data_IF_095509111803
#
_entry.id   IF_095509111803
#
_cell.length_a   1.000
_cell.length_b   1.000
_cell.length_c   1.000
_cell.angle_alpha   90.00
_cell.angle_beta   90.00
_cell.angle_gamma   90.00
#
_symmetry.space_group_name_H-M   'P 1'
#
loop_
_entity.id
_entity.type
_entity.pdbx_description
1 polymer ?
#
# COMPACT_ATOMS: atom_id res chain seq x y z
N UNK A 1 22.74 12.32 -20.59
CA UNK A 1 21.86 11.74 -20.58
C UNK A 1 20.54 11.67 -19.48
N UNK A 2 19.86 12.54 -19.37
CA UNK A 2 18.71 12.35 -18.66
C UNK A 2 17.81 11.46 -18.69
N UNK A 3 17.84 10.70 -17.88
CA UNK A 3 16.87 9.73 -17.34
C UNK A 3 15.21 9.98 -17.13
N UNK A 4 14.81 10.09 -18.11
CA UNK A 4 13.04 9.95 -17.72
C UNK A 4 12.74 9.25 -16.98
N UNK A 5 12.68 9.21 -15.77
CA UNK A 5 12.00 8.37 -14.79
C UNK A 5 10.47 8.08 -15.19
N UNK A 6 10.22 6.67 -15.47
CA UNK A 6 8.93 6.59 -16.23
C UNK A 6 8.12 6.74 -14.91
N UNK A 7 7.10 7.94 -14.81
CA UNK A 7 6.47 8.21 -13.93
C UNK A 7 4.92 7.38 -14.16
N UNK A 8 5.31 6.13 -13.73
CA UNK A 8 4.18 5.40 -13.76
C UNK A 8 2.95 5.80 -12.86
N UNK A 9 1.74 6.10 -13.87
CA UNK A 9 0.56 6.28 -13.31
C UNK A 9 0.00 5.27 -12.16
N UNK A 10 0.42 5.13 -10.93
CA UNK A 10 -0.14 4.11 -10.09
C UNK A 10 -1.59 4.89 -9.45
N UNK A 11 -2.75 3.84 -10.49
CA UNK A 11 -4.22 4.60 -9.75
C UNK A 11 -4.34 3.69 -8.68
N UNK A 12 -4.13 5.08 -8.06
CA UNK A 12 -4.68 4.30 -6.30
C UNK A 12 -6.32 4.31 -6.27
N UNK A 13 -6.65 2.78 -6.29
CA UNK A 13 -8.24 2.68 -5.62
C UNK A 13 -8.84 3.51 -4.87
N UNK A 14 -8.16 3.77 -3.59
CA UNK A 14 -7.81 4.20 -2.30
C UNK A 14 -7.10 4.96 -1.40
N UNK A 15 -7.63 6.20 -0.59
CA UNK A 15 -6.23 6.91 0.29
C UNK A 15 -5.42 5.81 0.96
N UNK A 16 -6.47 4.32 1.62
CA UNK A 16 -5.54 3.67 2.47
C UNK A 16 -4.91 2.98 1.47
N UNK A 17 -4.97 2.40 -0.12
CA UNK A 17 -4.29 1.68 -0.89
C UNK A 17 -2.76 2.41 -1.24
N UNK A 18 -3.39 3.98 -1.60
CA UNK A 18 -1.72 4.92 -1.61
C UNK A 18 -1.17 4.87 -0.28
N UNK A 19 -1.44 5.12 0.83
CA UNK A 19 -0.84 4.83 2.28
C UNK A 19 -0.34 3.49 2.36
N UNK A 20 -1.02 2.59 2.13
CA UNK A 20 -0.35 1.57 2.08
C UNK A 20 0.91 1.02 1.29
N UNK A 21 1.18 1.38 -0.04
CA UNK A 21 1.83 1.43 -0.58
C UNK A 21 3.34 2.37 -0.63
N UNK A 22 2.99 3.20 -0.16
CA UNK A 22 3.96 4.60 0.93
C UNK A 22 4.45 3.96 1.93
N UNK A 23 4.03 2.81 2.64
CA UNK A 23 4.36 2.23 3.91
C UNK A 23 5.45 1.45 3.23
N UNK A 24 5.00 0.74 2.29
CA UNK A 24 5.70 -0.29 1.30
C UNK A 24 7.57 0.13 0.85
N UNK A 25 6.94 1.80 0.27
CA UNK A 25 8.10 2.35 -0.34
C UNK A 25 9.11 2.88 0.58
N UNK A 26 8.62 2.92 2.00
CA UNK A 26 9.76 3.26 3.14
C UNK A 26 10.37 1.78 3.45
N UNK A 27 9.51 0.68 3.53
CA UNK A 27 9.89 -0.67 3.61
C UNK A 27 11.23 -0.92 2.64
N UNK A 28 10.92 -0.65 1.37
CA UNK A 28 11.94 -1.43 0.69
C UNK A 28 13.04 -0.37 0.67
N UNK A 29 12.93 0.98 0.52
CA UNK A 29 13.64 2.12 0.83
C UNK A 29 14.96 1.59 2.73
N UNK A 30 14.40 1.11 3.43
CA UNK A 30 15.11 0.66 4.56
C UNK A 30 15.72 -0.44 4.45
N UNK A 31 14.92 -1.87 4.13
CA UNK A 31 15.32 -2.83 3.46
C UNK A 31 17.02 -2.97 2.36
N UNK A 32 16.72 -1.92 1.58
CA UNK A 32 18.10 -1.76 0.30
C UNK A 32 19.18 -0.91 1.71
N UNK A 33 19.19 0.28 3.00
CA UNK A 33 19.65 0.33 3.41
C UNK A 33 20.41 -0.41 4.12
N UNK A 34 19.64 -1.83 4.81
CA UNK A 34 19.79 -2.69 6.15
C UNK A 34 20.95 -3.89 5.77
N UNK A 35 21.08 -4.02 4.36
CA UNK A 35 22.32 -4.88 4.20
C UNK A 35 21.29 -5.86 4.41
N UNK A 36 21.75 -7.53 3.79
CA UNK A 36 21.21 -8.45 4.55
C UNK A 36 21.19 -9.14 5.82
N UNK A 37 20.71 -9.89 6.24
CA UNK A 37 21.05 -10.26 7.64
C UNK A 37 20.25 -9.89 9.07
N UNK A 38 19.27 -9.06 8.65
CA UNK A 38 18.80 -8.39 9.94
C UNK A 38 17.51 -9.08 10.61
N UNK A 39 17.19 -9.16 12.20
CA UNK A 39 16.54 -9.32 12.84
C UNK A 39 15.04 -8.71 12.94
N UNK A 40 15.55 -7.17 13.23
CA UNK A 40 14.61 -6.30 13.26
C UNK A 40 14.75 -5.12 12.14
N UNK A 41 14.22 -4.55 11.80
CA UNK A 41 14.23 -2.91 10.91
C UNK A 41 13.22 -2.19 11.06
N UNK A 42 13.61 -1.55 11.94
CA UNK A 42 12.39 0.02 12.32
C UNK A 42 13.27 1.53 11.62
N UNK A 43 11.85 2.06 10.87
CA UNK A 43 12.31 3.45 10.32
C UNK A 43 11.23 4.22 11.63
N UNK A 44 11.56 5.08 11.86
CA UNK A 44 10.65 6.41 12.61
C UNK A 44 11.23 7.85 11.78
N UNK A 45 10.07 8.10 11.92
CA UNK A 45 9.95 9.71 11.20
C UNK A 45 9.66 10.83 11.71
N UNK A 46 9.90 11.48 12.56
CA UNK A 46 9.81 13.20 12.82
C UNK A 46 9.82 13.83 12.12
N UNK A 47 8.22 15.16 12.19
CA UNK A 47 8.23 15.85 11.41
C UNK A 47 7.67 17.19 11.61
N UNK A 48 7.29 18.07 11.73
CA UNK A 48 6.96 19.25 11.81
C UNK A 48 7.31 20.56 10.53
N UNK A 49 6.42 20.82 9.91
CA UNK A 49 6.24 21.53 8.60
C UNK A 49 6.84 21.18 7.86
N UNK A 50 8.60 21.54 7.61
CA UNK A 50 9.82 21.65 7.23
C UNK A 50 11.32 20.68 8.00
N UNK A 51 10.72 20.80 9.10
CA UNK A 51 11.92 20.46 9.71
C UNK A 51 10.95 18.86 9.86
N UNK A 52 12.35 18.07 10.00
CA UNK A 52 12.01 16.23 9.57
C UNK A 52 13.10 15.62 9.73
N UNK A 53 13.27 14.67 11.03
CA UNK A 53 14.19 14.01 10.94
C UNK A 53 13.43 12.19 10.45
N UNK A 54 14.57 11.53 9.91
CA UNK A 54 13.94 10.02 9.20
C UNK A 54 15.41 8.78 10.06
N UNK A 55 15.22 8.45 10.85
CA UNK A 55 16.28 7.40 11.48
C UNK A 55 15.79 5.77 11.41
N UNK A 56 16.82 4.84 10.62
CA UNK A 56 16.34 3.84 10.57
C UNK A 56 17.30 3.09 11.80
N UNK A 57 16.66 2.12 11.95
CA UNK A 57 17.37 1.63 13.40
C UNK A 57 16.97 -0.04 12.75
N UNK A 58 18.34 -0.78 12.72
CA UNK A 58 18.57 -2.07 12.31
C UNK A 58 18.99 -2.96 13.63
N UNK A 59 17.99 -4.02 13.57
CA UNK A 59 18.77 -4.85 15.55
C UNK A 59 19.34 -3.69 16.58
N UNK A 60 18.82 -2.64 16.76
CA UNK A 60 18.59 -1.82 17.62
C UNK A 60 19.86 -0.94 17.72
N UNK A 61 20.37 -0.34 15.99
CA UNK A 61 21.66 0.09 15.85
C UNK A 61 20.62 1.26 14.22
N UNK A 62 21.41 2.26 14.88
CA UNK A 62 21.08 3.29 14.00
C UNK A 62 21.84 3.35 12.46
N UNK A 63 21.20 3.29 11.42
CA UNK A 63 21.79 3.47 10.01
C UNK A 63 22.41 4.96 9.77
N UNK A 64 23.49 4.99 8.99
CA UNK A 64 23.76 6.18 8.90
C UNK A 64 23.10 7.29 7.95
N UNK A 65 22.34 8.62 8.13
CA UNK A 65 21.47 8.97 7.04
C UNK A 65 22.10 9.37 5.97
N UNK A 66 23.32 9.18 5.81
CA UNK A 66 23.75 9.09 4.10
C UNK A 66 22.82 7.62 3.16
N UNK A 67 22.94 6.60 4.03
CA UNK A 67 22.33 5.64 3.12
C UNK A 67 20.74 5.27 3.18
N UNK A 68 20.21 6.66 4.16
CA UNK A 68 18.26 6.42 3.92
C UNK A 68 18.23 7.53 2.65
N UNK A 69 18.12 7.67 1.62
CA UNK A 69 17.85 8.50 0.69
C UNK A 69 16.92 8.58 0.21
N UNK A 70 15.70 9.42 0.27
CA UNK A 70 14.62 9.29 -0.89
C UNK A 70 13.48 8.64 0.01
N UNK A 71 13.49 8.36 1.72
CA UNK A 71 12.68 8.49 2.52
C UNK A 71 11.18 9.76 2.95
N UNK A 72 11.49 11.14 2.56
CA UNK A 72 11.21 11.84 3.27
C UNK A 72 9.77 12.19 2.18
N UNK A 73 9.88 12.11 0.81
CA UNK A 73 8.69 11.88 0.05
C UNK A 73 7.73 10.12 0.17
N UNK A 74 7.76 9.87 0.96
CA UNK A 74 6.75 8.60 0.84
C UNK A 74 6.24 9.23 2.59
N UNK A 75 7.17 9.21 3.30
CA UNK A 75 6.37 10.20 4.63
C UNK A 75 6.04 11.48 4.61
N UNK A 76 6.07 12.48 3.79
CA UNK A 76 5.34 13.68 3.30
C UNK A 76 4.15 13.15 2.60
N UNK A 77 3.93 12.42 2.12
CA UNK A 77 3.17 11.77 1.47
C UNK A 77 2.17 10.82 2.35
N UNK A 78 2.36 10.45 3.39
CA UNK A 78 2.02 9.30 4.07
C UNK A 78 1.17 10.49 5.17
N UNK A 79 1.70 11.61 5.49
CA UNK A 79 1.23 12.71 6.52
C UNK A 79 -0.22 13.35 5.32
N UNK A 80 -0.02 13.64 4.37
CA UNK A 80 -1.29 14.63 3.81
C UNK A 80 -2.56 13.42 3.63
N UNK A 81 -1.94 12.05 3.42
CA UNK A 81 -3.10 11.10 3.43
C UNK A 81 -3.75 10.62 4.92
N UNK A 82 -2.72 10.92 6.04
CA UNK A 82 -3.33 10.69 7.18
C UNK A 82 -4.34 12.32 7.49
N UNK A 83 -4.09 13.24 6.93
CA UNK A 83 -4.88 14.26 7.78
C UNK A 83 -6.27 14.45 7.69
N UNK A 84 -6.71 15.28 8.55
CA UNK A 84 -8.29 14.67 8.97
C UNK A 84 -8.69 16.38 9.44
N UNK A 85 -9.75 16.96 8.48
CA UNK A 85 -10.00 18.23 9.15
C UNK A 85 -10.39 18.31 10.53
N UNK A 86 -9.99 19.31 11.15
CA UNK A 86 -9.87 19.69 12.33
C UNK A 86 -9.20 19.02 13.96
N UNK A 87 -8.61 17.85 13.03
CA UNK A 87 -7.98 17.12 13.79
C UNK A 87 -6.01 17.50 13.60
N UNK A 88 -5.75 17.59 12.16
CA UNK A 88 -4.65 17.52 11.72
C UNK A 88 -4.08 16.42 11.12
N UNK A 89 -2.67 16.17 11.64
CA UNK A 89 -2.19 14.57 11.27
C UNK A 89 -1.01 13.93 12.08
N UNK A 90 -0.31 13.29 12.10
CA UNK A 90 0.60 12.67 13.04
C UNK A 90 1.90 13.58 13.08
N UNK A 91 2.77 13.37 14.26
CA UNK A 91 4.00 14.33 14.15
C UNK A 91 5.27 13.14 14.27
N UNK A 92 4.76 11.92 15.15
CA UNK A 92 5.59 10.64 14.44
C UNK A 92 5.29 9.68 13.63
N UNK A 93 6.01 9.07 12.63
CA UNK A 93 5.44 7.75 12.24
C UNK A 93 6.86 6.89 12.27
N UNK A 94 6.42 5.43 12.90
CA UNK A 94 7.25 4.71 13.27
C UNK A 94 6.58 3.43 12.42
N UNK A 95 7.34 2.86 11.92
CA UNK A 95 7.61 1.47 10.96
C UNK A 95 8.21 0.31 11.07
N UNK A 96 7.52 -0.89 11.79
CA UNK A 96 8.40 -1.82 11.77
C UNK A 96 9.06 -3.03 10.56
N UNK A 97 9.59 -3.41 10.57
CA UNK A 97 9.39 -4.60 8.99
C UNK A 97 9.77 -5.48 9.55
N UNK A 98 9.53 -6.95 9.71
CA UNK A 98 9.67 -8.00 9.47
C UNK A 98 10.56 -8.89 8.77
N UNK A 99 11.75 -9.55 9.22
CA UNK A 99 12.88 -10.28 8.11
C UNK A 99 11.90 -11.17 7.29
N UNK A 100 12.54 -11.32 5.84
CA UNK A 100 12.22 -12.31 5.70
C UNK A 100 10.70 -12.24 4.52
N UNK A 101 10.04 -10.86 5.39
CA UNK A 101 8.90 -10.99 4.58
C UNK A 101 8.51 -9.54 3.88
N UNK A 102 7.31 -9.54 3.86
CA UNK A 102 6.25 -7.80 3.52
C UNK A 102 5.94 -7.23 4.10
N UNK A 103 5.70 -8.10 5.57
CA UNK A 103 4.78 -7.49 6.72
C UNK A 103 5.44 -6.26 7.48
N UNK A 104 4.67 -5.25 7.84
CA UNK A 104 4.85 -4.22 8.76
C UNK A 104 3.59 -4.38 9.56
N UNK A 105 4.32 -3.31 10.91
CA UNK A 105 3.45 -3.14 11.90
C UNK A 105 4.19 -1.54 12.21
N UNK A 106 3.49 -0.52 12.79
CA UNK A 106 3.34 0.49 12.77
C UNK A 106 2.86 1.41 13.67
N UNK A 107 3.65 2.47 14.47
CA UNK A 107 3.01 3.67 15.23
C UNK A 107 2.49 4.93 14.44
N UNK A 108 1.42 5.73 14.66
CA UNK A 108 2.08 7.10 14.84
C UNK A 108 1.17 7.74 15.98
N UNK A 109 2.12 9.14 15.83
CA UNK A 109 1.49 10.15 17.47
C UNK A 109 1.17 11.19 17.13
N UNK A 110 0.44 12.04 17.11
CA UNK A 110 0.25 13.40 16.31
C UNK A 110 0.03 13.87 17.82
N UNK A 111 0.28 13.56 19.34
CA UNK A 111 0.26 14.70 20.57
C UNK A 111 1.62 14.72 21.28
N UNK A 112 2.50 13.91 21.05
CA UNK A 112 3.90 13.80 21.92
C UNK A 112 4.80 14.98 20.95
N UNK A 113 5.61 16.01 21.36
CA UNK A 113 6.63 16.60 20.81
C UNK A 113 7.55 15.84 20.07
N UNK A 114 7.65 15.60 18.56
CA UNK A 114 8.87 14.93 17.80
C UNK A 114 10.29 15.21 17.82
N UNK A 115 10.26 16.62 18.66
CA UNK A 115 11.73 17.39 19.04
C UNK A 115 11.71 18.66 20.28
N UNK A 116 12.69 18.41 20.68
CA UNK A 116 13.01 19.04 21.97
C UNK A 116 12.83 20.35 21.98
N UNK A 117 13.31 21.57 20.60
CA UNK A 117 13.41 22.58 20.15
C UNK A 117 12.69 22.11 18.91
N UNK A 118 11.50 23.29 18.70
CA UNK A 118 10.85 23.27 17.36
C UNK A 118 11.16 24.80 16.98
N UNK A 119 11.33 24.84 15.94
CA UNK A 119 11.58 25.97 14.84
C UNK A 119 10.48 26.89 14.92
N UNK A 120 10.03 28.13 15.43
CA UNK A 120 9.05 28.70 15.02
C UNK A 120 8.31 28.84 14.06
N UNK A 121 8.81 29.03 12.26
CA UNK A 121 9.07 29.01 11.10
C UNK A 121 8.08 27.48 11.10
N UNK A 122 8.58 26.03 11.74
CA UNK A 122 8.11 25.22 11.24
C UNK A 122 6.79 24.60 12.16
N UNK A 123 6.59 25.38 13.33
CA UNK A 123 5.47 25.08 13.77
C UNK A 123 4.29 25.92 13.14
N UNK A 124 4.55 27.29 12.87
CA UNK A 124 3.58 27.80 12.05
C UNK A 124 3.32 27.01 10.87
N UNK A 125 4.19 26.75 9.87
CA UNK A 125 4.16 25.83 8.61
C UNK A 125 3.13 24.56 8.54
N UNK A 126 3.42 24.09 9.76
CA UNK A 126 2.62 22.91 10.09
C UNK A 126 1.21 23.25 10.19
N UNK A 127 0.70 24.43 11.59
CA UNK A 127 -0.75 24.77 11.52
C UNK A 127 -1.66 25.15 10.47
N UNK A 128 -0.46 26.07 9.41
CA UNK A 128 -1.26 26.12 8.05
C UNK A 128 -1.68 25.16 6.98
N UNK A 129 -0.19 23.92 6.95
CA UNK A 129 -0.59 23.32 6.57
C UNK A 129 -1.86 21.84 6.85
N UNK A 130 -1.57 21.67 8.08
CA UNK A 130 -2.42 20.64 8.24
C UNK A 130 -3.23 21.61 10.00
N UNK A 131 -4.11 22.14 9.87
CA UNK A 131 -5.18 22.83 10.61
C UNK A 131 -5.57 21.84 11.78
N UNK A 132 -5.70 22.64 12.94
CA UNK A 132 -6.03 21.71 14.48
C UNK A 132 -7.30 22.31 14.63
N UNK A 133 -8.23 22.10 15.32
CA UNK A 133 -9.17 23.00 15.55
C UNK A 133 -8.74 23.10 17.74
N UNK A 134 -7.79 21.94 17.64
CA UNK A 134 -7.21 21.80 19.11
C UNK A 134 -5.80 21.90 18.99
N UNK A 135 -4.84 22.65 18.66
CA UNK A 135 -3.32 22.33 18.50
C UNK A 135 -2.38 21.77 20.30
N UNK A 136 -1.84 21.22 19.97
CA UNK A 136 -1.17 20.93 21.46
C UNK A 136 -0.28 21.92 22.05
N UNK A 137 -0.33 22.34 23.35
CA UNK A 137 0.07 22.85 23.80
C UNK A 137 1.69 23.52 23.72
N UNK A 138 2.41 22.11 23.25
CA UNK A 138 3.48 22.73 22.92
C UNK A 138 3.91 23.55 21.32
N UNK A 139 3.09 23.41 20.15
CA UNK A 139 3.29 23.75 19.06
C UNK A 139 2.79 24.76 19.06
N UNK A 140 1.65 25.60 19.71
CA UNK A 140 1.55 26.39 20.07
C UNK A 140 2.94 27.38 20.84
N UNK A 141 3.37 27.18 21.90
CA UNK A 141 4.57 27.73 22.54
C UNK A 141 5.20 27.55 21.66
N UNK A 142 5.76 27.32 20.76
CA UNK A 142 6.89 27.24 20.15
C UNK A 142 6.80 28.29 18.97
N UNK A 143 5.41 29.00 18.72
CA UNK A 143 4.74 29.87 17.37
C UNK A 143 5.67 31.12 17.85
N UNK A 144 5.77 31.77 17.00
CA UNK A 144 6.87 33.09 17.21
C UNK A 144 5.99 33.85 17.44
N UNK A 145 6.53 34.63 18.61
CA UNK A 145 6.02 35.97 19.13
C UNK A 145 5.35 37.40 18.46
N UNK A 146 6.15 37.11 17.39
CA UNK A 146 5.84 37.98 16.75
C UNK A 146 5.18 37.61 15.28
N UNK A 147 4.27 38.55 14.80
CA UNK A 147 3.97 38.17 13.54
C UNK A 147 4.45 37.90 12.45
N UNK A 148 5.11 36.82 12.06
CA UNK A 148 5.68 36.34 10.14
C UNK A 148 4.51 37.13 9.39
N UNK A 149 4.87 37.80 8.57
CA UNK A 149 4.22 38.79 7.11
C UNK A 149 4.66 37.15 6.45
N UNK A 150 3.53 36.88 5.39
CA UNK A 150 3.33 35.94 4.46
C UNK A 150 3.50 34.61 4.38
N UNK A 151 2.67 33.58 4.56
CA UNK A 151 2.66 32.12 4.31
C UNK A 151 1.27 32.04 3.09
N UNK A 152 1.57 31.39 2.37
CA UNK A 152 0.80 31.22 1.29
C UNK A 152 -0.19 30.15 1.82
N UNK A 153 -1.39 30.13 1.09
CA UNK A 153 -2.84 29.64 1.60
C UNK A 153 -2.77 27.89 1.49
N UNK A 154 -3.17 27.30 2.45
CA UNK A 154 -3.80 25.84 2.82
C UNK A 154 -3.97 24.72 1.88
N UNK A 155 -3.18 23.80 1.86
CA UNK A 155 -2.86 22.45 0.97
C UNK A 155 -4.07 21.90 0.85
N UNK A 156 -5.08 22.13 1.83
CA UNK A 156 -6.43 21.43 2.66
C UNK A 156 -7.21 21.59 1.67
N UNK A 157 -7.81 22.36 0.61
CA UNK A 157 -8.78 22.38 0.11
C UNK A 157 -8.73 21.89 -1.29
N UNK A 158 -7.16 20.76 -1.30
CA UNK A 158 -7.33 19.88 -3.01
C UNK A 158 -8.13 18.37 -2.66
N UNK A 159 -8.07 18.22 -0.78
CA UNK A 159 -8.67 16.93 -0.76
C UNK A 159 -10.27 17.10 -0.15
N UNK A 160 -10.69 18.09 -0.13
CA UNK A 160 -12.17 17.88 0.59
C UNK A 160 -13.36 17.22 -0.99
N UNK A 161 -12.45 17.78 -2.34
CA UNK A 161 -12.87 17.68 -3.49
C UNK A 161 -12.65 16.47 -4.30
N UNK A 162 -12.03 15.86 -3.78
CA UNK A 162 -11.80 14.12 -4.12
C UNK A 162 -12.97 13.79 -2.95
N UNK A 163 -13.57 13.63 -2.20
CA UNK A 163 -14.72 13.08 -1.52
C UNK A 163 -15.75 13.13 -2.07
N UNK A 164 -16.24 14.50 -2.76
CA UNK A 164 -17.39 14.99 -3.27
C UNK A 164 -17.93 14.23 -4.61
N UNK A 165 -17.16 14.18 -5.40
CA UNK A 165 -17.67 13.78 -7.23
C UNK A 165 -17.76 11.79 -6.40
N UNK A 166 -17.46 11.21 -6.26
CA UNK A 166 -17.37 9.71 -6.31
C UNK A 166 -19.01 9.20 -4.88
N UNK A 167 -18.98 9.96 -4.20
CA UNK A 167 -20.44 9.85 -2.96
C UNK A 167 -21.00 9.66 -3.99
N UNK A 168 -21.36 10.46 -5.05
CA UNK A 168 -22.86 10.16 -5.75
C UNK A 168 -23.02 9.43 -6.80
N UNK A 169 -21.99 8.39 -7.20
CA UNK A 169 -22.22 7.19 -8.18
C UNK A 169 -21.91 6.19 -7.56
N UNK A 170 -21.28 6.15 -6.36
CA UNK A 170 -21.63 4.63 -5.87
C UNK A 170 -22.03 4.30 -4.26
N UNK A 171 -23.15 4.03 -4.21
CA UNK A 171 -23.62 4.01 -2.97
C UNK A 171 -23.47 3.71 -1.71
N UNK A 172 -23.66 4.41 -0.75
CA UNK A 172 -23.12 4.55 0.62
C UNK A 172 -22.05 3.56 1.24
N UNK A 173 -21.55 1.99 0.89
CA UNK A 173 -21.20 1.27 1.63
C UNK A 173 -19.91 0.72 1.97
N UNK A 174 -19.02 1.79 0.90
CA UNK A 174 -17.33 1.17 0.90
C UNK A 174 -16.85 2.59 1.23
N UNK A 175 -16.61 3.20 1.89
CA UNK A 175 -15.91 4.05 2.30
C UNK A 175 -15.02 3.63 3.86
N UNK A 176 -13.96 2.84 3.66
CA UNK A 176 -13.65 2.50 4.86
C UNK A 176 -12.46 4.06 5.72
N UNK A 177 -13.01 4.39 6.47
CA UNK A 177 -12.81 5.61 7.06
C UNK A 177 -11.08 5.57 7.21
N UNK A 178 -10.72 6.93 6.55
CA UNK A 178 -9.12 7.30 6.87
C UNK A 178 -8.76 6.94 8.38
N UNK A 179 -7.68 5.86 8.46
CA UNK A 179 -7.24 4.93 9.85
C UNK A 179 -6.55 6.35 10.73
N UNK A 180 -6.34 5.92 11.69
CA UNK A 180 -6.55 7.58 12.85
C UNK A 180 -4.86 8.05 12.74
N UNK A 181 -5.09 9.41 13.48
CA UNK A 181 -4.21 10.51 13.80
C UNK A 181 -3.04 9.74 14.72
N UNK A 182 -3.70 9.17 15.74
CA UNK A 182 -2.10 8.03 16.72
C UNK A 182 -3.27 7.04 16.68
N UNK A 183 -2.06 5.84 16.40
CA UNK A 183 -2.59 4.13 17.13
C UNK A 183 -1.63 3.34 16.14
N UNK A 184 -1.96 2.15 16.41
CA UNK A 184 -1.19 0.81 15.91
C UNK A 184 -1.44 0.49 14.37
N UNK A 185 -0.53 0.63 13.33
CA UNK A 185 -0.79 -0.02 12.07
C UNK A 185 -0.03 -1.06 11.77
N UNK A 186 -1.20 -2.23 11.29
CA UNK A 186 -0.75 -3.58 10.84
C UNK A 186 -0.96 -3.86 9.20
N UNK A 187 0.19 -4.36 8.88
CA UNK A 187 -0.28 -4.76 7.35
C UNK A 187 1.02 -6.25 7.83
N UNK A 188 -0.38 -7.26 7.64
CA UNK A 188 0.21 -8.72 7.38
C UNK A 188 0.00 -8.79 5.90
N UNK A 189 0.83 -9.37 4.44
CA UNK A 189 0.35 -9.58 3.95
C UNK A 189 -0.29 -11.26 3.64
N UNK A 190 -1.09 -11.25 2.42
CA UNK A 190 -1.68 -12.25 2.72
C UNK A 190 -0.84 -13.28 1.95
N UNK A 191 -0.56 -14.46 3.00
CA UNK A 191 -0.25 -15.87 2.52
C UNK A 191 -0.95 -16.84 1.45
N UNK A 192 -2.27 -16.54 1.67
CA UNK A 192 -3.42 -17.62 1.34
C UNK A 192 -4.68 -16.89 1.13
N UNK A 193 -5.27 -17.20 0.46
CA UNK A 193 -7.03 -17.23 0.33
C UNK A 193 -7.84 -18.54 0.28
N UNK A 194 -9.11 -18.44 0.36
CA UNK A 194 -9.80 -19.95 0.28
C UNK A 194 -10.71 -19.44 -0.32
N UNK A 195 -10.87 -19.64 -1.91
CA UNK A 195 -12.23 -19.75 -2.64
C UNK A 195 -12.85 -20.30 -2.56
N UNK A 196 -14.12 -19.65 -2.75
CA UNK A 196 -15.72 -20.91 -2.54
C UNK A 196 -16.28 -20.60 -3.84
N UNK A 197 -16.22 -19.50 -4.57
CA UNK A 197 -16.71 -19.08 -6.05
C UNK A 197 -15.84 -19.04 -7.06
N UNK A 198 -16.43 -19.72 -8.50
CA UNK A 198 -15.41 -19.73 -9.36
C UNK A 198 -16.27 -19.49 -10.65
N UNK A 199 -15.77 -18.35 -10.93
CA UNK A 199 -16.45 -17.96 -12.74
C UNK A 199 -15.65 -17.76 -14.20
N UNK A 200 -15.93 -18.28 -15.05
CA UNK A 200 -15.29 -17.69 -16.11
C UNK A 200 -16.05 -17.00 -17.19
N UNK A 201 -15.42 -15.86 -17.51
CA UNK A 201 -16.44 -14.88 -18.84
C UNK A 201 -15.10 -15.17 -19.99
N UNK A 202 -15.87 -15.50 -21.26
CA UNK A 202 -15.34 -15.51 -22.64
C UNK A 202 -14.89 -14.39 -23.57
N UNK A 203 -15.69 -13.24 -23.45
CA UNK A 203 -16.41 -12.08 -23.71
C UNK A 203 -15.29 -11.58 -24.62
N UNK A 204 -15.26 -11.92 -26.15
CA UNK A 204 -14.24 -10.93 -27.21
C UNK A 204 -12.63 -11.00 -27.25
N UNK A 205 -13.08 -12.76 -26.99
CA UNK A 205 -11.29 -12.94 -26.85
C UNK A 205 -10.49 -12.34 -25.71
N UNK A 206 -11.33 -12.34 -24.23
CA UNK A 206 -10.32 -12.08 -23.42
C UNK A 206 -11.04 -13.40 -22.39
N UNK A 207 -9.97 -14.13 -21.97
CA UNK A 207 -10.66 -15.32 -20.94
C UNK A 207 -9.61 -14.28 -19.67
N UNK A 208 -11.31 -14.54 -18.74
CA UNK A 208 -11.18 -14.03 -17.56
C UNK A 208 -11.88 -15.40 -16.45
N UNK A 209 -10.79 -15.57 -15.51
CA UNK A 209 -11.65 -16.85 -14.54
C UNK A 209 -11.37 -15.38 -13.20
N UNK A 210 -12.56 -16.08 -12.49
CA UNK A 210 -12.45 -15.54 -10.94
C UNK A 210 -12.90 -16.30 -9.73
N UNK A 211 -12.03 -16.03 -8.68
CA UNK A 211 -12.06 -16.97 -7.58
C UNK A 211 -12.74 -15.78 -6.44
N UNK A 212 -13.96 -16.38 -5.57
CA UNK A 212 -14.11 -15.63 -4.35
C UNK A 212 -14.32 -16.27 -3.21
N UNK A 213 -14.12 -15.17 -1.90
CA UNK A 213 -13.87 -16.11 -0.90
C UNK A 213 -15.35 -16.51 -0.20
N UNK A 214 -16.46 -16.09 -1.20
CA UNK A 214 -18.10 -15.94 -0.78
C UNK A 214 -18.70 -16.64 -1.94
N UNK A 215 -19.68 -17.83 -2.30
CA UNK A 215 -20.03 -17.93 -3.12
C UNK A 215 -21.35 -16.96 -3.45
N UNK A 216 -21.92 -16.85 -4.72
CA UNK A 216 -23.25 -16.63 -4.87
C UNK A 216 -23.18 -14.62 -5.22
N UNK A 217 -22.04 -14.32 -4.43
CA UNK A 217 -21.89 -12.75 -4.33
C UNK A 217 -20.36 -12.36 -4.86
N UNK A 218 -20.51 -11.31 -5.92
CA UNK A 218 -19.29 -10.30 -6.26
C UNK A 218 -18.90 -9.41 -5.20
N UNK A 219 -18.71 -9.60 -3.86
CA UNK A 219 -18.37 -9.09 -3.35
C UNK A 219 -16.42 -8.93 -3.52
N UNK A 220 -16.06 -8.13 -2.45
CA UNK A 220 -15.25 -7.25 -2.69
C UNK A 220 -13.94 -8.19 -2.56
N UNK A 221 -13.90 -9.44 -2.19
CA UNK A 221 -12.75 -9.80 -1.89
C UNK A 221 -12.97 -11.40 -3.17
N UNK A 222 -12.29 -10.90 -4.64
CA UNK A 222 -12.06 -11.70 -5.43
C UNK A 222 -10.85 -11.57 -5.72
N UNK A 223 -10.14 -12.82 -5.75
CA UNK A 223 -8.47 -13.36 -6.91
C UNK A 223 -9.44 -13.45 -8.48
N UNK A 224 -8.46 -12.59 -9.29
CA UNK A 224 -8.96 -12.63 -11.02
C UNK A 224 -7.79 -12.80 -11.37
N UNK A 225 -7.83 -13.71 -12.86
CA UNK A 225 -6.90 -13.77 -13.70
C UNK A 225 -7.33 -13.89 -15.11
N UNK A 226 -6.63 -12.99 -15.97
CA UNK A 226 -7.45 -13.00 -17.08
C UNK A 226 -6.17 -12.75 -18.35
N UNK A 227 -6.38 -13.34 -19.43
CA UNK A 227 -5.71 -12.76 -20.55
C UNK A 227 -6.24 -12.15 -21.76
N UNK A 228 -5.79 -11.56 -22.31
CA UNK A 228 -6.07 -10.43 -23.36
C UNK A 228 -4.98 -9.97 -23.99
N UNK A 229 -4.60 -10.57 -25.69
CA UNK A 229 -4.23 -10.96 -26.78
C UNK A 229 -3.10 -11.75 -26.05
N UNK A 230 -1.51 -11.14 -25.95
CA UNK A 230 -0.68 -11.82 -25.64
C UNK A 230 0.14 -11.42 -24.03
N UNK A 231 -1.26 -10.68 -23.45
CA UNK A 231 -1.00 -10.02 -22.40
C UNK A 231 -2.15 -11.20 -21.33
N UNK A 232 -0.79 -11.48 -19.84
CA UNK A 232 -2.11 -11.98 -19.14
C UNK A 232 -1.93 -10.93 -17.33
N UNK A 233 -2.78 -11.20 -17.05
CA UNK A 233 -2.71 -10.34 -15.19
C UNK A 233 -3.60 -11.28 -14.48
N UNK A 234 -3.36 -10.95 -13.52
CA UNK A 234 -3.65 -10.90 -11.42
C UNK A 234 -4.44 -9.66 -11.50
N UNK A 235 -4.87 -9.91 -10.24
CA UNK A 235 -6.18 -8.86 -9.89
C UNK A 235 -6.48 -9.54 -8.56
N UNK A 236 -6.78 -9.00 -7.20
CA UNK A 236 -6.69 -9.04 -6.22
C UNK A 236 -7.01 -8.01 -5.49
N UNK A 237 -8.71 -7.84 -4.93
CA UNK A 237 -9.74 -7.11 -4.42
C UNK A 237 -9.85 -5.82 -5.33
N UNK A 238 -9.95 -6.20 -6.72
CA UNK A 238 -9.79 -4.91 -8.01
C UNK A 238 -8.60 -4.22 -8.12
N UNK A 239 -7.84 -4.51 -7.55
CA UNK A 239 -5.98 -3.93 -7.55
C UNK A 239 -5.60 -4.84 -8.44
N UNK A 240 -5.27 -4.56 -9.68
CA UNK A 240 -4.55 -5.33 -11.00
C UNK A 240 -2.88 -4.75 -10.87
N UNK A 241 -2.61 -6.21 -10.80
CA UNK A 241 -1.13 -6.04 -10.48
C UNK A 241 -0.42 -6.55 -12.08
N UNK A 242 0.50 -6.36 -11.76
CA UNK A 242 1.59 -5.75 -13.31
C UNK A 242 1.00 -7.01 -14.18
N UNK A 243 0.83 -6.84 -15.29
CA UNK A 243 0.87 -7.82 -16.51
C UNK A 243 2.51 -8.42 -16.79
N UNK A 244 2.25 -10.12 -16.74
CA UNK A 244 3.71 -10.40 -16.51
C UNK A 244 4.31 -10.81 -15.01
N UNK A 245 3.12 -10.71 -13.74
CA UNK A 245 3.77 -10.44 -12.86
C UNK A 245 3.78 -11.79 -12.13
N UNK A 246 3.44 -13.10 -12.91
CA UNK A 246 3.26 -14.19 -12.89
C UNK A 246 4.57 -14.95 -12.84
N UNK A 247 5.20 -15.76 -12.24
CA UNK A 247 6.49 -16.82 -12.46
C UNK A 247 6.11 -18.25 -13.30
N UNK A 248 5.41 -18.43 -11.91
CA UNK A 248 4.58 -19.97 -11.84
C UNK A 248 3.31 -20.31 -11.26
N UNK A 249 2.49 -20.94 -11.95
CA UNK A 249 1.22 -21.31 -11.58
C UNK A 249 1.36 -23.28 -11.40
N UNK A 250 0.94 -23.51 -10.15
CA UNK A 250 0.58 -24.99 -9.53
C UNK A 250 -0.73 -25.38 -9.27
N UNK A 251 -1.50 -26.35 -10.00
CA UNK A 251 -2.72 -26.64 -9.40
C UNK A 251 -3.02 -28.03 -8.77
N UNK A 252 -2.18 -28.58 -7.68
CA UNK A 252 -2.38 -29.61 -6.84
C UNK A 252 -3.87 -29.73 -5.79
N UNK A 253 -4.27 -30.87 -6.50
CA UNK A 253 -5.93 -31.41 -5.89
C UNK A 253 -6.20 -29.80 -5.70
N UNK A 254 -6.73 -29.41 -4.51
CA UNK A 254 -7.52 -28.63 -3.95
C UNK A 254 -6.69 -27.05 -3.82
N UNK A 255 -5.34 -26.85 -4.02
CA UNK A 255 -4.53 -26.11 -4.10
C UNK A 255 -3.99 -25.10 -5.57
N UNK A 256 -4.39 -24.06 -5.55
CA UNK A 256 -3.32 -23.38 -6.84
C UNK A 256 -2.68 -22.56 -6.10
N UNK A 257 -1.33 -22.99 -6.31
CA UNK A 257 -0.20 -21.66 -5.80
C UNK A 257 -0.08 -21.16 -7.29
N UNK A 258 0.42 -19.54 -6.86
CA UNK A 258 0.84 -18.60 -7.79
C UNK A 258 2.42 -18.52 -6.90
N UNK A 259 3.34 -18.76 -7.65
CA UNK A 259 4.68 -17.74 -7.45
C UNK A 259 4.25 -16.78 -8.67
N UNK A 260 4.19 -15.01 -7.96
CA UNK A 260 4.84 -14.10 -8.26
C UNK A 260 5.93 -13.27 -8.46
N UNK A 261 6.24 -12.02 -8.97
CA UNK A 261 7.37 -11.30 -9.22
C UNK A 261 7.11 -10.42 -7.82
N UNK A 262 8.11 -9.93 -7.25
CA UNK A 262 8.22 -8.83 -6.05
C UNK A 262 7.36 -7.91 -6.46
N UNK A 263 7.18 -7.32 -7.60
CA UNK A 263 6.62 -6.32 -8.14
C UNK A 263 4.93 -6.18 -8.39
N UNK A 264 4.60 -7.50 -8.69
CA UNK A 264 3.18 -8.30 -8.22
C UNK A 264 2.81 -8.29 -7.24
N UNK A 265 3.50 -9.34 -6.23
CA UNK A 265 3.41 -9.73 -4.87
C UNK A 265 2.91 -8.69 -4.07
N UNK A 266 3.99 -7.42 -4.42
CA UNK A 266 4.16 -5.67 -3.75
C UNK A 266 2.72 -5.10 -4.12
N UNK A 267 1.73 -5.07 -5.16
CA UNK A 267 1.09 -4.24 -5.68
C UNK A 267 -0.57 -5.32 -5.31
N UNK A 268 -0.33 -6.66 -5.13
CA UNK A 268 -1.30 -7.24 -4.80
C UNK A 268 -1.32 -7.74 -3.02
N UNK A 269 -0.17 -6.72 -2.37
CA UNK A 269 -0.28 -6.93 -1.24
C UNK A 269 -0.53 -8.51 -0.40
N UNK A 270 0.38 -9.03 -0.92
CA UNK A 270 0.34 -10.68 -0.86
C UNK A 270 2.22 -11.09 -0.73
N UNK A 271 1.95 -12.34 -0.66
CA UNK A 271 3.64 -12.52 -1.03
C UNK A 271 4.24 -13.40 -2.04
N UNK A 272 5.18 -13.45 -2.21
CA UNK A 272 5.72 -14.09 -3.75
C UNK A 272 5.40 -15.21 -3.68
N UNK A 273 4.50 -16.15 -3.14
CA UNK A 273 4.06 -17.70 -2.98
C UNK A 273 2.71 -17.20 -2.61
N UNK A 274 1.66 -17.33 -3.15
CA UNK A 274 0.30 -17.06 -2.61
C UNK A 274 -0.67 -18.27 -3.01
N UNK A 275 -1.33 -19.17 -1.74
CA UNK A 275 -2.20 -20.12 -2.31
C UNK A 275 -3.20 -19.68 -1.98
N UNK A 276 -4.17 -20.60 -2.98
CA UNK A 276 -5.63 -20.03 -3.26
C UNK A 276 -5.91 -21.77 -2.46
N UNK A 277 -6.67 -22.32 -1.72
CA UNK A 277 -7.47 -23.31 -1.02
C UNK A 277 -8.74 -23.11 -1.76
N UNK A 278 -9.27 -24.34 -2.63
CA UNK A 278 -9.98 -24.04 -3.26
C UNK A 278 -10.85 -24.79 -2.87
N UNK A 279 -12.34 -24.56 -2.15
CA UNK A 279 -13.22 -25.08 -1.71
C UNK A 279 -14.52 -25.05 -2.45
N UNK A 280 -14.23 -25.92 -3.38
CA UNK A 280 -14.75 -26.05 -4.55
C UNK A 280 -15.49 -27.73 -4.95
N UNK A 281 -16.64 -27.47 -5.98
CA UNK A 281 -16.89 -28.86 -6.13
C UNK A 281 -16.13 -29.45 -7.27
N UNK A 282 -15.12 -30.68 -7.34
CA UNK A 282 -14.45 -31.42 -8.06
C UNK A 282 -14.91 -30.82 -9.50
N UNK A 283 -15.96 -31.21 -9.64
CA UNK A 283 -16.27 -30.54 -11.41
C UNK A 283 -15.86 -29.10 -11.98
N UNK A 284 -15.73 -28.56 -10.61
CA UNK A 284 -15.43 -26.41 -10.88
C UNK A 284 -13.98 -26.66 -11.21
N UNK A 285 -13.30 -27.69 -9.67
CA UNK A 285 -11.53 -27.59 -10.07
C UNK A 285 -11.22 -28.23 -11.33
N UNK A 286 -12.06 -28.82 -12.59
CA UNK A 286 -11.71 -29.82 -13.12
C UNK A 286 -11.78 -28.83 -14.26
N UNK A 287 -12.49 -28.10 -13.93
CA UNK A 287 -12.83 -26.72 -14.92
C UNK A 287 -11.99 -25.49 -14.69
N UNK A 288 -11.43 -25.40 -13.49
CA UNK A 288 -10.54 -24.74 -13.43
C UNK A 288 -9.28 -25.01 -13.90
N UNK A 289 -8.87 -26.19 -14.17
CA UNK A 289 -7.90 -27.12 -14.20
C UNK A 289 -7.14 -26.98 -15.87
N UNK A 290 -8.42 -27.29 -16.95
CA UNK A 290 -8.97 -26.53 -17.97
C UNK A 290 -8.27 -24.84 -18.33
N UNK A 291 -9.43 -24.27 -17.71
CA UNK A 291 -9.36 -23.63 -17.86
C UNK A 291 -7.79 -22.29 -17.70
N UNK A 292 -6.94 -22.55 -16.87
CA UNK A 292 -5.95 -21.64 -16.78
C UNK A 292 -4.44 -22.02 -17.50
N UNK A 293 -4.61 -23.29 -18.18
CA UNK A 293 -3.80 -23.27 -19.15
C UNK A 293 -4.20 -22.55 -20.62
N UNK A 294 -5.19 -22.72 -20.73
CA UNK A 294 -5.74 -21.81 -21.83
C UNK A 294 -5.90 -19.96 -21.70
N UNK A 295 -5.64 -19.93 -20.60
CA UNK A 295 -5.46 -18.49 -20.13
C UNK A 295 -4.22 -17.80 -20.56
N UNK A 296 -3.04 -18.65 -20.30
CA UNK A 296 -1.91 -18.67 -20.18
C UNK A 296 -1.01 -19.09 -21.42
N UNK A 297 -1.60 -20.04 -22.16
CA UNK A 297 -0.92 -20.34 -23.86
C UNK A 297 -0.82 -19.37 -24.53
N UNK A 298 -1.73 -18.52 -24.53
CA UNK A 298 -2.01 -17.14 -25.70
C UNK A 298 -1.05 -16.01 -25.08
N UNK A 299 -0.19 -16.00 -24.49
CA UNK A 299 1.03 -15.01 -23.91
C UNK A 299 2.36 -15.22 -24.63
N UNK A 300 2.88 -14.54 -24.49
CA UNK A 300 4.31 -14.04 -24.61
C UNK A 300 4.92 -13.89 -23.54
N UNK A 301 5.68 -15.50 -23.67
CA UNK A 301 6.46 -15.83 -22.25
C UNK A 301 5.67 -16.42 -21.12
N UNK A 302 4.91 -17.46 -20.89
CA UNK A 302 4.02 -17.80 -20.34
C UNK A 302 4.45 -18.53 -18.53
N UNK A 303 4.02 -18.10 -17.49
CA UNK A 303 4.78 -18.44 -16.96
C UNK A 303 4.54 -20.41 -16.89
N UNK A 304 5.65 -20.68 -15.66
CA UNK A 304 5.91 -22.35 -15.86
C UNK A 304 4.60 -22.65 -15.23
N UNK A 305 3.94 -23.53 -15.93
CA UNK A 305 2.74 -24.28 -15.57
C UNK A 305 3.35 -26.15 -14.96
N UNK A 306 2.88 -26.12 -13.60
CA UNK A 306 3.62 -27.35 -13.07
C UNK A 306 2.46 -28.11 -12.39
N UNK A 307 1.99 -29.62 -12.79
CA UNK A 307 1.01 -30.42 -11.79
C UNK A 307 -0.48 -30.25 -12.79
N UNK A 308 -0.50 -29.54 -14.12
CA UNK A 308 -1.95 -29.12 -15.09
C UNK A 308 -1.89 -30.20 -15.57
#
# INVERSE_FOLDING_TARGET
MKSKRNRRNRNWHSRNDEGHGRRMEVGDLARAAAAPGWSRLAVRHDRIGAYARTTVIRDGHEIAAADVAGMDEPFRRLRELSYQAGAGTWFTCELEFAPGGRGYTGRVDSSAPPFEDVPPAAALAELTAFPRREPPGWLLAALPTAVPIELPVAYGERYDRWGSHLTERLGDHLLRHPLPITGELAYVPATAMTARGFDQDGRRGRHTLYLTEQAGEAGDEHFAMGGYGEAYWVARHGILGTGGGVRSVTLDGAVLRLGLTREAADLLETETVFEIHLDLPPETIAGLRTAVPGILRSVTGPPELIGF
#
